data_IF_555784902183
#
_entry.id   IF_555784902183
#
_cell.length_a   1.000
_cell.length_b   1.000
_cell.length_c   1.000
_cell.angle_alpha   90.00
_cell.angle_beta   90.00
_cell.angle_gamma   90.00
#
_symmetry.space_group_name_H-M   'P 1'
#
loop_
_entity.id
_entity.type
_entity.pdbx_description
1 polymer ?
#
# COMPACT_ATOMS: atom_id res chain seq x y z
N UNK A 1 37.32 5.44 -58.42
CA UNK A 1 36.00 6.04 -58.92
C UNK A 1 34.78 5.51 -58.26
N UNK A 2 33.64 6.70 -57.61
CA UNK A 2 32.32 6.36 -57.07
C UNK A 2 32.41 4.96 -55.59
N UNK A 3 32.28 6.24 -54.49
CA UNK A 3 30.99 6.56 -53.37
C UNK A 3 30.62 5.69 -53.39
N UNK A 4 30.46 5.28 -51.57
CA UNK A 4 29.26 5.07 -50.98
C UNK A 4 29.65 5.25 -49.66
N UNK A 5 29.57 6.46 -49.24
CA UNK A 5 28.32 6.80 -48.15
C UNK A 5 27.70 6.46 -47.70
N UNK A 6 27.73 5.75 -46.42
CA UNK A 6 26.70 5.16 -45.68
C UNK A 6 26.70 5.79 -44.11
N UNK A 7 26.51 7.34 -44.28
CA UNK A 7 26.19 7.89 -42.40
C UNK A 7 24.78 7.07 -42.07
N UNK A 8 25.40 6.20 -40.94
CA UNK A 8 24.37 5.73 -40.13
C UNK A 8 23.93 6.77 -38.80
N UNK A 9 23.56 8.02 -38.86
CA UNK A 9 23.34 8.53 -37.69
C UNK A 9 22.40 7.95 -36.93
N UNK A 10 22.62 7.38 -35.58
CA UNK A 10 21.47 6.91 -34.94
C UNK A 10 22.21 6.63 -33.67
N UNK A 11 22.26 8.21 -33.46
CA UNK A 11 22.43 8.51 -31.45
C UNK A 11 20.87 7.87 -30.80
N UNK A 12 20.93 7.12 -30.51
CA UNK A 12 20.07 6.33 -29.96
C UNK A 12 19.81 6.82 -28.18
N UNK A 13 19.63 8.34 -27.98
CA UNK A 13 19.10 8.87 -26.84
C UNK A 13 17.95 7.84 -26.26
N UNK A 14 18.72 7.13 -25.08
CA UNK A 14 17.91 6.24 -24.20
C UNK A 14 18.13 7.63 -23.27
N UNK A 15 16.91 8.64 -23.43
CA UNK A 15 16.45 8.95 -22.35
C UNK A 15 15.63 8.46 -21.26
N UNK A 16 16.54 7.53 -20.18
CA UNK A 16 15.91 7.05 -19.18
C UNK A 16 15.49 8.40 -18.31
N UNK A 17 14.43 8.30 -18.39
CA UNK A 17 13.38 9.28 -17.77
C UNK A 17 13.39 8.93 -16.60
N UNK A 18 14.36 9.15 -15.85
CA UNK A 18 14.43 8.61 -14.35
C UNK A 18 13.32 10.03 -13.50
N UNK A 19 12.42 9.02 -13.47
CA UNK A 19 11.03 9.93 -12.47
C UNK A 19 11.68 10.31 -11.43
N UNK A 20 11.98 11.72 -11.41
CA UNK A 20 12.05 12.16 -9.72
C UNK A 20 10.84 11.96 -9.29
N UNK A 21 10.39 10.77 -8.56
CA UNK A 21 9.66 11.29 -7.44
C UNK A 21 10.05 12.12 -6.10
N UNK A 22 10.24 13.33 -6.67
CA UNK A 22 10.55 14.07 -5.44
C UNK A 22 9.84 14.44 -4.35
N UNK A 23 10.40 13.41 -3.37
CA UNK A 23 9.71 13.91 -1.87
C UNK A 23 9.59 15.53 -1.76
N UNK A 24 8.25 15.62 -2.12
CA UNK A 24 7.82 17.36 -1.30
C UNK A 24 8.20 18.16 -0.07
N UNK A 25 8.80 18.25 0.37
CA UNK A 25 9.98 18.51 2.16
C UNK A 25 8.63 19.11 2.47
N UNK A 26 7.35 19.77 1.90
CA UNK A 26 6.53 20.25 2.73
C UNK A 26 4.95 19.34 2.93
N UNK A 27 5.44 18.25 2.48
CA UNK A 27 4.50 17.35 3.02
C UNK A 27 4.70 17.26 4.75
N UNK A 28 3.16 17.60 6.04
CA UNK A 28 3.34 17.30 7.24
C UNK A 28 2.50 15.79 7.33
N UNK A 29 2.92 15.36 6.88
CA UNK A 29 2.15 13.99 7.19
C UNK A 29 2.90 13.20 5.72
N UNK A 30 2.58 11.22 5.86
CA UNK A 30 2.62 10.18 5.08
C UNK A 30 1.66 9.67 5.08
N UNK A 31 1.28 9.39 3.63
CA UNK A 31 -0.14 8.77 3.57
C UNK A 31 0.08 7.10 3.66
N UNK A 32 -0.69 6.07 4.48
CA UNK A 32 -1.14 4.87 4.38
C UNK A 32 -2.45 4.59 3.44
N UNK A 33 -2.10 3.91 2.33
CA UNK A 33 -3.33 2.98 1.16
C UNK A 33 -3.52 2.10 2.28
N UNK A 34 -4.71 1.76 2.69
CA UNK A 34 -5.19 0.45 3.42
C UNK A 34 -6.36 -0.49 2.33
N UNK A 35 -5.85 -1.36 2.12
CA UNK A 35 -6.75 -2.06 1.48
C UNK A 35 -6.88 -3.53 1.66
N UNK A 36 -8.33 -4.20 1.36
CA UNK A 36 -8.79 -5.62 1.49
C UNK A 36 -9.24 -6.05 0.95
N UNK A 37 -8.38 -7.36 -0.53
CA UNK A 37 -8.78 -7.87 -1.82
C UNK A 37 -9.96 -8.64 -1.05
N UNK A 38 -10.89 -8.61 -1.87
CA UNK A 38 -12.55 -9.56 -1.90
C UNK A 38 -11.85 -10.63 -1.94
N UNK A 39 -12.29 -11.60 -0.36
CA UNK A 39 -11.88 -13.12 0.11
C UNK A 39 -12.98 -14.00 1.01
N UNK A 40 -13.21 -15.12 0.45
CA UNK A 40 -14.78 -15.54 1.21
C UNK A 40 -14.46 -15.86 2.14
N UNK A 41 -13.28 -15.42 3.20
CA UNK A 41 -13.39 -16.44 4.37
C UNK A 41 -13.34 -14.62 5.33
N UNK A 42 -14.22 -14.47 6.01
CA UNK A 42 -14.97 -13.11 6.75
C UNK A 42 -15.60 -12.24 6.16
N UNK A 43 -16.21 -12.53 4.91
CA UNK A 43 -16.42 -11.49 3.81
C UNK A 43 -17.66 -10.58 4.71
N UNK A 44 -18.38 -10.48 5.47
CA UNK A 44 -19.36 -9.81 6.22
C UNK A 44 -18.38 -9.15 7.77
N UNK A 45 -17.56 -9.55 7.69
CA UNK A 45 -16.79 -9.17 8.76
C UNK A 45 -15.50 -7.52 8.50
N UNK A 46 -15.70 -6.91 9.22
CA UNK A 46 -14.58 -5.94 9.55
C UNK A 46 -14.03 -5.22 10.51
N UNK A 47 -12.77 -4.66 10.59
CA UNK A 47 -12.20 -4.74 11.88
C UNK A 47 -11.48 -3.07 11.75
N UNK A 48 -10.99 -3.13 12.80
CA UNK A 48 -10.52 -1.53 12.97
C UNK A 48 -8.80 -1.62 12.58
N UNK A 49 -8.62 -0.62 11.62
CA UNK A 49 -7.13 -0.36 12.21
C UNK A 49 -6.16 0.32 12.70
N UNK A 50 -5.14 0.15 13.69
CA UNK A 50 -4.73 1.02 14.60
C UNK A 50 -2.99 1.29 13.83
N UNK A 51 -2.59 2.68 14.79
CA UNK A 51 -1.27 2.87 14.80
C UNK A 51 -1.06 3.09 15.70
N UNK A 52 -0.01 2.60 16.73
CA UNK A 52 0.98 2.68 17.43
C UNK A 52 2.20 3.37 17.32
N UNK A 53 2.45 4.45 17.52
CA UNK A 53 3.71 5.31 17.53
C UNK A 53 4.88 4.96 18.60
N UNK A 54 6.33 5.15 18.49
CA UNK A 54 7.19 5.29 19.09
C UNK A 54 7.24 6.04 20.67
N UNK A 55 6.52 6.81 20.85
CA UNK A 55 6.21 7.78 21.95
C UNK A 55 4.88 7.56 22.30
N UNK A 56 4.63 5.92 22.45
CA UNK A 56 3.35 5.74 22.71
C UNK A 56 1.62 5.86 22.79
N UNK A 57 1.74 6.92 21.66
CA UNK A 57 0.68 7.42 20.95
C UNK A 57 -0.21 6.45 19.83
N UNK A 58 -1.43 6.19 20.58
CA UNK A 58 -2.53 5.23 19.10
C UNK A 58 -3.36 6.29 18.74
N UNK A 59 -3.64 5.66 17.84
CA UNK A 59 -4.65 6.64 16.77
C UNK A 59 -5.57 5.15 16.00
N UNK A 60 -6.94 5.45 15.61
CA UNK A 60 -7.38 4.60 14.92
C UNK A 60 -7.55 5.17 13.39
N UNK A 61 -7.11 4.46 12.88
CA UNK A 61 -6.92 5.17 11.27
C UNK A 61 -8.05 4.68 10.36
N UNK A 62 -9.18 4.10 10.46
CA UNK A 62 -10.20 3.30 10.15
C UNK A 62 -10.62 2.12 10.10
N UNK A 63 -11.42 1.65 9.85
CA UNK A 63 -12.45 0.26 9.42
C UNK A 63 -12.20 -0.19 8.05
N UNK A 64 -11.35 -1.49 8.07
CA UNK A 64 -11.68 -1.88 6.83
C UNK A 64 -12.26 -3.30 6.38
N UNK A 65 -13.16 -3.39 5.46
CA UNK A 65 -14.39 -4.09 5.10
C UNK A 65 -13.86 -5.21 4.21
N UNK A 66 -14.48 -6.09 3.92
CA UNK A 66 -14.30 -7.13 2.62
C UNK A 66 -14.25 -6.23 1.51
N UNK A 67 -13.77 -6.21 0.18
CA UNK A 67 -13.56 -5.65 -0.66
C UNK A 67 -13.49 -4.17 -0.94
N UNK A 68 -12.54 -3.55 0.10
CA UNK A 68 -12.89 -2.39 0.62
C UNK A 68 -11.47 -1.10 1.08
N UNK A 69 -11.20 -0.25 0.67
CA UNK A 69 -10.05 0.09 0.55
C UNK A 69 -10.28 1.43 1.31
N UNK A 70 -9.40 2.39 1.76
CA UNK A 70 -9.35 3.73 2.12
C UNK A 70 -7.84 4.56 2.26
N UNK A 71 -7.35 5.77 2.53
CA UNK A 71 -6.29 5.92 3.14
C UNK A 71 -6.77 6.95 4.56
N UNK A 72 -5.63 6.76 4.81
CA UNK A 72 -5.15 7.48 6.22
C UNK A 72 -3.45 8.21 6.51
N UNK A 73 -4.31 9.43 6.84
CA UNK A 73 -3.22 10.55 7.02
C UNK A 73 -2.01 9.88 8.54
N UNK A 74 -1.09 9.55 8.33
CA UNK A 74 0.05 9.70 9.35
C UNK A 74 0.72 10.78 9.85
N UNK A 75 0.63 11.04 10.70
CA UNK A 75 1.09 12.65 10.89
C UNK A 75 2.04 12.98 12.26
N UNK A 76 2.59 11.79 12.63
CA UNK A 76 3.49 11.58 13.23
C UNK A 76 5.38 10.82 12.65
N UNK A 77 6.00 11.10 12.06
CA UNK A 77 7.56 10.48 11.98
C UNK A 77 8.32 9.45 12.75
N UNK A 78 8.71 8.58 12.14
CA UNK A 78 9.30 7.68 13.11
C UNK A 78 8.56 5.98 13.42
N UNK A 79 9.46 5.38 13.75
CA UNK A 79 8.96 4.16 13.97
C UNK A 79 7.37 3.77 14.58
N UNK A 80 6.88 3.41 13.82
CA UNK A 80 5.57 2.87 14.36
C UNK A 80 4.95 1.51 13.99
N UNK A 81 4.03 1.10 14.53
CA UNK A 81 3.63 -0.18 14.26
C UNK A 81 2.04 0.16 14.08
N UNK A 82 2.09 -0.52 13.15
CA UNK A 82 0.48 -0.71 12.25
C UNK A 82 -0.33 -2.06 12.90
N UNK A 83 -1.51 -1.87 13.22
CA UNK A 83 -1.94 -3.39 14.10
C UNK A 83 -3.02 -3.56 13.94
N UNK A 84 -4.21 -4.68 13.85
CA UNK A 84 -5.59 -4.49 14.25
C UNK A 84 -5.63 -6.11 14.46
N UNK A 85 -6.53 -6.29 15.83
CA UNK A 85 -6.67 -7.06 16.83
C UNK A 85 -8.37 -7.64 16.18
N UNK A 86 -8.76 -8.91 16.28
CA UNK A 86 -9.57 -9.91 16.92
C UNK A 86 -9.99 -10.93 17.97
N UNK A 87 -9.32 -12.29 17.76
CA UNK A 87 -9.04 -12.92 18.90
C UNK A 87 -7.25 -12.70 18.77
N UNK A 88 -7.14 -12.75 17.79
CA UNK A 88 -5.34 -12.48 18.06
C UNK A 88 -4.89 -10.91 17.19
N UNK A 89 -3.82 -10.76 18.09
CA UNK A 89 -3.51 -9.12 16.99
C UNK A 89 -2.44 -9.75 15.67
N UNK A 90 -2.92 -9.04 14.89
CA UNK A 90 -1.92 -9.07 13.83
C UNK A 90 -1.00 -7.59 13.35
N UNK A 91 0.32 -7.37 13.13
CA UNK A 91 1.07 -5.87 13.26
C UNK A 91 2.00 -6.28 11.94
N UNK A 92 1.92 -4.81 11.50
CA UNK A 92 3.31 -4.56 10.65
C UNK A 92 4.23 -3.38 11.20
N UNK A 93 5.32 -3.70 11.48
CA UNK A 93 6.39 -2.31 11.65
C UNK A 93 7.18 -1.42 10.37
N UNK A 94 6.40 0.01 10.57
CA UNK A 94 6.61 0.97 9.82
C UNK A 94 7.42 2.02 10.06
N UNK A 95 8.71 2.61 9.54
CA UNK A 95 9.38 3.50 9.81
C UNK A 95 8.82 5.22 9.32
N UNK A 96 7.94 5.80 9.73
CA UNK A 96 6.98 6.89 8.87
C UNK A 96 8.11 7.96 8.78
N UNK A 97 8.14 8.17 7.32
CA UNK A 97 8.36 9.08 7.11
C UNK A 97 7.58 9.94 6.10
N UNK A 98 7.58 11.68 6.56
CA UNK A 98 6.28 12.71 5.86
C UNK A 98 6.45 12.51 4.26
N UNK A 99 5.47 12.38 3.20
CA UNK A 99 5.96 12.60 1.89
C UNK A 99 5.76 11.40 1.41
N UNK A 100 5.87 10.22 2.32
CA UNK A 100 5.95 8.46 1.49
C UNK A 100 4.48 8.00 1.61
N UNK A 101 4.64 7.08 1.11
CA UNK A 101 3.15 6.20 0.85
C UNK A 101 3.53 4.68 1.11
N UNK A 102 2.39 4.24 2.14
CA UNK A 102 2.98 3.15 2.82
C UNK A 102 1.67 1.53 2.19
N UNK A 103 1.77 1.13 1.69
CA UNK A 103 0.70 -0.05 1.33
C UNK A 103 0.37 -1.02 2.46
N UNK A 104 -0.52 -1.12 2.55
CA UNK A 104 -1.13 -1.97 4.00
C UNK A 104 -2.39 -2.75 3.64
N UNK A 105 -1.83 -4.19 3.17
CA UNK A 105 -2.57 -5.73 2.68
C UNK A 105 -3.46 -6.03 3.69
N UNK A 106 -5.02 -5.77 4.34
CA UNK A 106 -5.20 -6.53 5.08
C UNK A 106 -6.29 -7.63 4.39
N UNK A 107 -6.19 -8.69 5.51
CA UNK A 107 -6.66 -10.04 5.62
C UNK A 107 -7.74 -10.33 6.08
N UNK A 108 -7.67 -11.81 6.15
CA UNK A 108 -8.58 -12.62 7.47
C UNK A 108 -8.64 -13.79 6.69
N UNK A 109 -7.56 -14.59 8.03
CA UNK A 109 -7.34 -15.88 8.31
C UNK A 109 -8.66 -16.55 9.51
N UNK A 110 -8.94 -17.98 8.95
CA UNK A 110 -9.37 -18.37 10.08
C UNK A 110 -8.69 -18.99 11.48
N UNK A 111 -9.66 -18.07 12.68
CA UNK A 111 -9.30 -18.58 14.22
C UNK A 111 -9.78 -19.52 14.51
N UNK A 112 -9.60 -19.75 16.04
CA UNK A 112 -10.36 -20.71 16.65
C UNK A 112 -12.00 -21.04 16.98
N UNK A 113 -12.34 -19.72 16.82
CA UNK A 113 -13.63 -18.74 17.46
C UNK A 113 -13.79 -18.02 16.56
N UNK A 114 -13.14 -17.32 16.14
CA UNK A 114 -13.63 -16.16 15.21
C UNK A 114 -12.26 -15.89 14.17
N UNK A 115 -12.45 -15.31 12.85
CA UNK A 115 -11.30 -15.04 11.71
C UNK A 115 -10.40 -13.51 12.55
N UNK A 116 -9.38 -13.94 12.05
CA UNK A 116 -8.14 -13.33 12.70
C UNK A 116 -7.47 -12.55 11.54
N UNK A 117 -7.25 -11.26 12.34
CA UNK A 117 -6.79 -10.35 10.63
C UNK A 117 -5.39 -11.07 10.76
N UNK A 118 -5.01 -10.58 9.41
CA UNK A 118 -3.27 -10.73 8.63
C UNK A 118 -3.45 -9.30 7.93
N UNK A 119 -2.02 -8.42 8.45
CA UNK A 119 -1.45 -7.54 7.66
C UNK A 119 -0.58 -7.85 7.00
N UNK A 120 -0.18 -7.31 6.29
CA UNK A 120 0.83 -6.99 5.59
C UNK A 120 1.53 -5.43 4.88
N UNK A 121 2.69 -5.35 5.07
CA UNK A 121 3.20 -4.45 4.01
C UNK A 121 3.83 -4.78 2.34
N UNK A 122 3.28 -3.93 1.86
CA UNK A 122 3.82 -4.18 0.67
C UNK A 122 4.44 -3.01 -0.17
N UNK A 123 5.00 -3.53 -0.74
CA UNK A 123 6.00 -2.52 -1.57
C UNK A 123 5.43 -1.57 -2.42
N UNK A 124 5.75 -0.42 -2.57
CA UNK A 124 5.12 0.77 -3.38
C UNK A 124 4.65 0.04 -4.71
N UNK A 125 5.43 -0.19 -5.70
CA UNK A 125 4.88 -0.61 -7.39
C UNK A 125 3.54 -1.59 -6.60
N UNK A 126 3.59 -2.40 -6.23
CA UNK A 126 2.68 -3.73 -6.23
C UNK A 126 1.79 -2.96 -5.44
N UNK A 127 2.13 -2.13 -4.31
CA UNK A 127 1.20 -2.02 -3.26
C UNK A 127 -0.14 -0.72 -3.80
N UNK A 128 0.49 -0.02 -5.18
CA UNK A 128 -0.63 0.87 -6.02
C UNK A 128 -1.08 0.00 -6.87
N UNK A 129 -0.44 -0.78 -7.80
CA UNK A 129 -1.33 -1.66 -8.54
C UNK A 129 -2.45 -2.59 -7.86
N UNK A 130 -2.22 -3.22 -6.61
CA UNK A 130 -3.30 -3.61 -5.83
C UNK A 130 -4.20 -3.31 -5.45
N UNK A 131 -4.42 -1.53 -4.68
CA UNK A 131 -4.97 -1.08 -4.58
C UNK A 131 -5.79 0.24 -4.98
N UNK A 132 -5.01 0.00 -6.67
CA UNK A 132 -5.86 0.80 -8.06
C UNK A 132 -6.71 -0.45 -8.41
N UNK A 133 -6.70 -1.61 -8.44
CA UNK A 133 -7.47 -2.52 -8.91
C UNK A 133 -8.62 -2.63 -8.11
N UNK A 134 -8.44 -2.37 -7.14
CA UNK A 134 -9.45 -2.95 -5.77
C UNK A 134 -11.08 -2.11 -6.12
N UNK A 135 -11.91 -2.74 -6.16
CA UNK A 135 -13.57 -2.37 -7.00
C UNK A 135 -13.46 -2.96 -8.36
N UNK A 136 -12.46 -2.98 -8.97
CA UNK A 136 -12.74 -3.28 -10.25
C UNK A 136 -13.69 -4.36 -10.73
N UNK A 137 -15.02 -4.75 -10.74
CA UNK A 137 -15.30 -6.10 -11.24
C UNK A 137 -14.61 -6.75 -12.60
N UNK A 138 -14.12 -8.35 -11.96
CA UNK A 138 -13.62 -8.75 -12.92
C UNK A 138 -14.64 -9.43 -13.84
N UNK A 139 -15.00 -8.78 -15.39
CA UNK A 139 -15.50 -9.35 -16.41
C UNK A 139 -15.44 -10.25 -16.35
N UNK A 140 -16.58 -11.16 -16.28
CA UNK A 140 -16.23 -12.94 -16.64
C UNK A 140 -16.38 -13.06 -17.73
N UNK A 141 -15.29 -13.67 -18.66
CA UNK A 141 -15.31 -14.21 -19.79
C UNK A 141 -16.45 -15.20 -19.93
N UNK A 142 -16.88 -15.37 -20.99
CA UNK A 142 -18.40 -15.95 -20.95
C UNK A 142 -18.11 -17.13 -22.04
#
# INVERSE_FOLDING_TARGET
MKKLFFLFLLIGNLCFAQTNEQADASNTFATAYIYRPGNYTGALSGFDIHITYADGTEEVLGRVKNNNKFEAKLTKEGKAEIWAKTEKKASVSVNVKFGERYYIKAGMKMGVMLNRPELTLVFPDQGETDYASMGKKKEKNK
#
